data_IF_696148435870
#
_entry.id   IF_696148435870
#
_cell.length_a   1.000
_cell.length_b   1.000
_cell.length_c   1.000
_cell.angle_alpha   90.00
_cell.angle_beta   90.00
_cell.angle_gamma   90.00
#
_symmetry.space_group_name_H-M   'P 1'
#
loop_
_entity.id
_entity.type
_entity.pdbx_description
1 polymer ?
#
# COMPACT_ATOMS: atom_id res chain seq x y z
N UNK A 1 -8.36 -4.06 -22.06
CA UNK A 1 -8.63 -5.04 -22.14
C UNK A 1 -8.23 -5.96 -20.84
N UNK A 2 -6.73 -6.53 -20.98
CA UNK A 2 -6.19 -6.83 -20.09
C UNK A 2 -5.88 -6.32 -18.39
N UNK A 3 -5.81 -4.99 -18.68
CA UNK A 3 -5.78 -4.01 -17.68
C UNK A 3 -7.07 -3.54 -17.11
N UNK A 4 -7.80 -3.36 -17.79
CA UNK A 4 -8.96 -3.63 -17.05
C UNK A 4 -9.52 -5.09 -16.64
N UNK A 5 -9.22 -5.75 -17.42
CA UNK A 5 -9.73 -7.16 -16.91
C UNK A 5 -9.09 -7.69 -15.34
N UNK A 6 -7.97 -7.25 -15.11
CA UNK A 6 -7.23 -7.35 -14.53
C UNK A 6 -7.60 -6.76 -12.73
N UNK A 7 -7.66 -5.35 -13.04
CA UNK A 7 -8.50 -4.37 -12.34
C UNK A 7 -9.84 -4.76 -11.57
N UNK A 8 -10.28 -5.12 -12.59
CA UNK A 8 -11.88 -5.92 -12.32
C UNK A 8 -11.82 -7.20 -11.14
N UNK A 9 -10.97 -7.95 -11.56
CA UNK A 9 -10.44 -9.36 -11.00
C UNK A 9 -9.66 -8.32 -9.58
N UNK A 10 -9.10 -7.82 -9.45
CA UNK A 10 -8.14 -7.31 -8.28
C UNK A 10 -9.14 -6.62 -7.39
N UNK A 11 -9.96 -5.80 -8.10
CA UNK A 11 -11.13 -4.89 -7.38
C UNK A 11 -11.91 -5.63 -6.70
N UNK A 12 -12.46 -6.89 -7.54
CA UNK A 12 -13.48 -8.22 -6.97
C UNK A 12 -13.17 -8.83 -5.79
N UNK A 13 -11.28 -8.78 -5.77
CA UNK A 13 -11.04 -9.68 -4.43
C UNK A 13 -10.44 -9.46 -3.36
N UNK A 14 -10.60 -7.64 -3.40
CA UNK A 14 -10.39 -6.56 -2.61
C UNK A 14 -11.95 -6.42 -1.62
N UNK A 15 -13.11 -6.10 -2.57
CA UNK A 15 -13.85 -5.67 -2.21
C UNK A 15 -14.91 -7.01 -0.99
N UNK A 16 -14.35 -8.72 -1.44
CA UNK A 16 -14.96 -9.57 -0.22
C UNK A 16 -14.38 -9.41 0.99
N UNK A 17 -13.58 -8.77 1.50
CA UNK A 17 -12.64 -8.51 2.98
C UNK A 17 -13.48 -7.51 3.83
N UNK A 18 -15.07 -7.39 3.49
CA UNK A 18 -15.98 -6.20 4.34
C UNK A 18 -15.76 -7.32 6.31
N UNK A 19 -14.64 -6.69 6.83
CA UNK A 19 -15.05 -7.36 7.97
C UNK A 19 -16.40 -7.72 8.51
N UNK A 20 -17.34 -7.99 9.70
CA UNK A 20 -18.04 -7.87 10.11
C UNK A 20 -17.92 -7.85 11.44
N UNK A 21 -17.99 -5.84 12.04
CA UNK A 21 -17.58 -5.94 13.15
C UNK A 21 -16.96 -4.62 13.53
N UNK A 22 -16.77 -3.78 12.19
CA UNK A 22 -16.36 -2.35 12.73
C UNK A 22 -17.35 -1.77 13.87
N UNK A 23 -17.07 -1.07 15.00
CA UNK A 23 -17.09 -0.50 15.85
C UNK A 23 -17.61 1.11 15.39
N UNK A 24 -17.86 1.58 15.09
CA UNK A 24 -18.36 2.86 15.03
C UNK A 24 -17.70 3.94 15.25
N UNK A 25 -17.71 3.71 16.90
CA UNK A 25 -17.58 5.33 17.56
C UNK A 25 -15.96 5.57 17.78
N UNK A 26 -14.81 4.20 17.36
CA UNK A 26 -13.70 5.17 17.39
C UNK A 26 -13.11 5.37 16.09
N UNK A 27 -14.17 5.49 14.68
CA UNK A 27 -13.76 5.74 13.42
C UNK A 27 -14.41 7.35 13.11
N UNK A 28 -15.20 7.61 13.65
CA UNK A 28 -15.77 8.79 14.02
C UNK A 28 -15.00 10.28 14.31
N UNK A 29 -14.12 9.58 15.40
CA UNK A 29 -13.21 10.82 16.14
C UNK A 29 -12.08 10.97 15.21
N UNK A 30 -11.28 9.42 14.61
CA UNK A 30 -10.48 9.04 13.83
C UNK A 30 -10.62 9.81 12.24
N UNK A 31 -11.65 10.05 11.51
CA UNK A 31 -12.49 10.69 10.67
C UNK A 31 -11.94 12.40 10.81
N UNK A 32 -12.78 12.59 11.64
CA UNK A 32 -12.80 13.70 12.30
C UNK A 32 -11.17 14.73 12.15
N UNK A 33 -10.27 13.75 13.05
CA UNK A 33 -9.17 14.14 13.21
C UNK A 33 -8.12 14.11 12.00
N UNK A 34 -8.27 13.15 11.07
CA UNK A 34 -7.94 12.99 9.74
C UNK A 34 -8.51 14.99 8.76
N UNK A 35 -9.63 14.61 8.56
CA UNK A 35 -10.17 16.17 7.91
C UNK A 35 -9.89 17.35 8.12
N UNK A 36 -9.10 17.51 10.05
CA UNK A 36 -8.88 18.70 10.51
C UNK A 36 -6.83 18.80 9.86
N UNK A 37 -6.24 17.42 10.11
CA UNK A 37 -5.18 17.48 9.67
C UNK A 37 -4.87 17.50 7.92
N UNK A 38 -5.88 17.38 7.23
CA UNK A 38 -6.07 17.58 6.00
C UNK A 38 -5.95 19.33 5.90
N UNK A 39 -6.98 19.92 6.46
CA UNK A 39 -7.13 20.80 6.56
C UNK A 39 -6.04 21.95 6.96
N UNK A 40 -5.33 21.30 8.09
CA UNK A 40 -4.21 22.13 8.61
C UNK A 40 -3.12 22.43 7.66
N UNK A 41 -2.75 21.31 6.73
CA UNK A 41 -2.36 20.65 5.88
C UNK A 41 -2.39 21.74 4.41
N UNK A 42 -3.40 21.97 4.01
CA UNK A 42 -4.17 23.14 3.01
C UNK A 42 -3.63 24.33 3.40
N UNK A 43 -4.27 24.53 4.84
CA UNK A 43 -3.72 25.84 5.48
C UNK A 43 -2.30 26.46 5.15
N UNK A 44 -1.46 25.85 5.79
CA UNK A 44 -0.07 25.51 6.28
C UNK A 44 1.13 25.50 5.13
N UNK A 45 0.51 24.79 3.81
CA UNK A 45 1.32 24.18 2.67
C UNK A 45 1.87 25.57 1.73
N UNK A 46 1.36 26.54 2.25
CA UNK A 46 2.17 27.88 1.69
C UNK A 46 3.37 28.22 1.82
N UNK A 47 3.65 27.90 3.36
CA UNK A 47 4.38 28.48 3.87
C UNK A 47 6.13 27.65 2.94
N UNK A 48 5.72 26.40 2.48
CA UNK A 48 6.87 25.38 1.57
C UNK A 48 7.14 26.59 0.44
N UNK A 49 5.74 27.16 -0.16
CA UNK A 49 6.63 28.29 -0.85
C UNK A 49 7.26 29.30 -0.96
N UNK A 50 6.40 30.00 0.34
CA UNK A 50 7.14 31.18 0.95
C UNK A 50 8.53 31.18 1.50
N UNK A 51 8.80 29.79 1.80
CA UNK A 51 10.59 29.55 2.62
C UNK A 51 11.54 29.33 1.53
N UNK A 52 10.91 29.68 0.37
CA UNK A 52 12.16 28.81 -0.57
C UNK A 52 12.63 27.64 -1.18
N UNK A 53 12.08 26.33 -0.13
CA UNK A 53 12.55 25.31 -0.14
C UNK A 53 11.76 24.58 -1.99
N UNK A 54 11.07 24.94 -2.43
CA UNK A 54 10.90 25.07 -3.80
C UNK A 54 9.84 25.72 -4.79
N UNK A 55 11.10 26.69 -5.74
CA UNK A 55 10.29 27.75 -6.12
C UNK A 55 8.63 27.59 -7.53
N UNK A 56 9.48 26.32 -7.97
CA UNK A 56 8.34 25.68 -8.94
C UNK A 56 6.89 25.23 -7.94
N UNK A 57 6.80 25.76 -7.29
CA UNK A 57 5.05 25.03 -6.96
C UNK A 57 5.30 23.48 -5.92
N UNK A 58 4.48 23.81 -4.70
CA UNK A 58 4.42 22.62 -4.07
C UNK A 58 2.86 21.70 -4.28
N UNK A 59 3.29 20.73 -5.81
CA UNK A 59 2.52 19.95 -6.02
C UNK A 59 3.13 18.61 -5.76
N UNK A 60 2.93 17.89 -4.95
CA UNK A 60 3.64 16.81 -4.70
C UNK A 60 2.81 15.48 -5.41
N UNK A 61 3.76 15.05 -6.22
CA UNK A 61 2.29 13.79 -6.64
C UNK A 61 1.35 12.89 -5.70
N UNK A 62 0.64 12.78 -5.84
CA UNK A 62 -0.20 11.92 -4.74
C UNK A 62 -0.89 12.92 -3.67
N UNK A 63 -1.14 13.46 -3.06
CA UNK A 63 -1.08 14.66 -2.59
C UNK A 63 -2.20 15.32 -2.79
N UNK A 64 -3.13 15.08 -3.75
CA UNK A 64 -4.65 15.54 -4.60
C UNK A 64 -5.35 14.45 -3.59
N UNK A 65 -5.25 12.95 -3.87
CA UNK A 65 -5.82 11.87 -4.04
C UNK A 65 -6.12 12.12 -1.74
N UNK A 66 -5.56 12.91 -1.01
CA UNK A 66 -5.29 12.70 0.13
C UNK A 66 -6.92 13.38 0.94
N UNK A 67 -7.84 13.99 -0.12
CA UNK A 67 -9.33 14.92 0.21
C UNK A 67 -9.98 13.86 0.49
N UNK A 68 -9.95 12.52 -0.58
CA UNK A 68 -10.51 11.30 -1.11
C UNK A 68 -10.65 9.98 0.49
N UNK A 69 -9.28 10.14 0.90
CA UNK A 69 -8.76 9.38 1.87
C UNK A 69 -10.30 9.14 2.98
N UNK A 70 -10.98 9.68 3.40
CA UNK A 70 -12.23 9.61 4.31
C UNK A 70 -13.15 9.48 3.10
N UNK A 71 -13.34 9.73 2.27
CA UNK A 71 -14.64 8.50 1.93
C UNK A 71 -14.10 7.40 1.14
N UNK A 72 -12.56 7.30 1.10
CA UNK A 72 -11.97 5.48 0.74
C UNK A 72 -12.34 4.98 2.21
N UNK A 73 -12.18 5.46 3.17
CA UNK A 73 -12.08 4.66 4.51
C UNK A 73 -13.58 4.26 5.03
N UNK A 74 -14.42 5.16 4.49
CA UNK A 74 -15.81 5.01 4.62
C UNK A 74 -16.64 3.96 3.37
N UNK A 75 -15.93 4.05 2.96
CA UNK A 75 -16.47 2.69 1.40
C UNK A 75 -15.89 1.37 2.18
N UNK A 76 -14.64 1.82 1.57
CA UNK A 76 -13.65 0.62 1.39
C UNK A 76 -12.63 -0.14 3.04
N UNK A 77 -13.08 0.84 4.51
CA UNK A 77 -12.80 0.86 5.54
C UNK A 77 -10.65 0.64 5.38
N UNK A 78 -10.56 1.25 4.63
CA UNK A 78 -8.94 1.56 4.37
C UNK A 78 -8.85 3.00 3.59
N UNK A 79 -7.88 3.81 3.79
CA UNK A 79 -7.28 4.81 2.98
C UNK A 79 -6.53 4.61 1.89
N UNK A 80 -6.25 2.86 1.39
CA UNK A 80 -5.21 3.18 0.04
C UNK A 80 -6.11 2.13 -0.73
N UNK A 81 -7.31 2.04 -0.71
CA UNK A 81 -8.20 1.14 -1.59
C UNK A 81 -7.61 1.39 -3.21
N UNK A 82 -7.68 2.69 -3.87
CA UNK A 82 -7.48 2.93 -4.85
C UNK A 82 -7.09 4.05 -5.99
N UNK A 83 -5.40 4.28 -5.13
CA UNK A 83 -4.70 5.38 -5.64
C UNK A 83 -4.51 4.65 -7.18
N UNK A 84 -4.56 5.15 -8.25
CA UNK A 84 -3.78 4.77 -9.64
C UNK A 84 -2.32 4.35 -9.19
N UNK A 85 -1.51 5.05 -8.51
CA UNK A 85 -0.31 4.93 -8.00
C UNK A 85 0.40 3.34 -7.20
N UNK A 86 -0.89 2.81 -6.57
CA UNK A 86 -1.06 1.42 -6.22
C UNK A 86 -1.10 0.72 -7.10
N UNK A 87 -2.00 0.58 -8.01
CA UNK A 87 -2.41 -0.36 -9.26
C UNK A 87 -1.40 -0.31 -10.32
N UNK A 88 -1.05 0.82 -10.46
CA UNK A 88 0.36 1.03 -11.90
C UNK A 88 1.63 0.40 -10.75
N UNK A 89 1.79 0.45 -9.94
CA UNK A 89 3.08 0.13 -8.97
C UNK A 89 2.61 -1.49 -8.82
N UNK A 90 1.43 -2.35 -9.04
CA UNK A 90 1.49 -3.62 -8.81
C UNK A 90 1.17 -4.02 -10.61
N UNK A 91 1.25 -3.15 -11.41
CA UNK A 91 1.05 -3.61 -12.77
C UNK A 91 2.11 -3.02 -13.30
N UNK A 92 3.56 -2.58 -12.64
CA UNK A 92 5.00 -2.92 -12.95
C UNK A 92 5.13 -4.18 -12.89
N UNK A 93 5.24 -4.49 -11.46
CA UNK A 93 5.69 -5.62 -10.68
C UNK A 93 4.88 -7.02 -11.38
N UNK A 94 3.82 -6.91 -11.53
CA UNK A 94 3.09 -8.57 -12.17
C UNK A 94 3.27 -8.66 -13.72
N UNK A 95 3.51 -7.39 -14.30
CA UNK A 95 2.86 -7.07 -15.49
C UNK A 95 4.03 -6.79 -16.87
N UNK A 96 5.01 -4.76 -16.22
CA UNK A 96 5.88 -4.76 -17.05
C UNK A 96 6.89 -5.00 -16.66
N UNK A 97 7.24 -5.48 -15.73
CA UNK A 97 8.66 -6.43 -15.38
C UNK A 97 9.07 -7.43 -15.39
N UNK A 98 7.95 -8.31 -15.46
CA UNK A 98 7.32 -9.50 -16.26
C UNK A 98 7.95 -9.44 -17.91
N UNK A 99 6.93 -9.09 -18.22
CA UNK A 99 6.98 -8.55 -19.86
C UNK A 99 8.54 -8.32 -20.31
N UNK A 100 9.64 -7.23 -19.76
CA UNK A 100 10.78 -7.11 -20.14
C UNK A 100 11.67 -8.43 -20.11
N UNK A 101 11.21 -9.25 -18.72
CA UNK A 101 12.22 -9.91 -18.72
C UNK A 101 11.90 -11.29 -19.60
N UNK A 102 10.34 -11.56 -20.64
CA UNK A 102 10.01 -12.57 -21.04
C UNK A 102 10.87 -12.72 -22.75
N UNK A 103 10.72 -13.66 -22.86
CA UNK A 103 11.62 -13.73 -24.68
C UNK A 103 10.11 -12.95 -25.64
N UNK A 104 9.04 -12.82 -25.20
CA UNK A 104 8.24 -12.30 -26.10
C UNK A 104 7.66 -13.55 -26.85
N UNK A 105 7.91 -14.78 -26.87
CA UNK A 105 7.36 -16.00 -27.73
C UNK A 105 6.18 -16.69 -26.68
N UNK A 106 5.04 -16.53 -26.52
CA UNK A 106 4.08 -17.31 -25.72
C UNK A 106 4.41 -16.30 -24.13
N UNK A 107 4.24 -15.00 -23.98
CA UNK A 107 4.83 -14.38 -23.38
C UNK A 107 3.77 -14.37 -21.93
N UNK A 108 2.91 -14.54 -21.91
CA UNK A 108 2.15 -14.80 -21.01
C UNK A 108 1.66 -15.73 -19.63
N UNK A 109 2.15 -16.78 -20.61
CA UNK A 109 2.51 -18.34 -19.86
C UNK A 109 3.89 -18.11 -19.03
N UNK A 110 5.07 -17.43 -19.83
CA UNK A 110 6.23 -17.01 -18.88
C UNK A 110 6.12 -16.15 -18.02
N UNK A 111 5.41 -14.99 -18.23
CA UNK A 111 5.11 -13.82 -17.28
C UNK A 111 3.66 -14.27 -16.24
N UNK A 112 3.51 -15.48 -16.29
CA UNK A 112 2.15 -15.89 -15.11
C UNK A 112 3.24 -17.23 -14.50
N UNK A 113 4.11 -17.80 -14.73
CA UNK A 113 5.36 -18.58 -14.32
C UNK A 113 6.06 -17.93 -13.55
N UNK A 114 6.46 -16.66 -14.15
CA UNK A 114 7.38 -15.76 -13.36
C UNK A 114 7.00 -15.41 -12.26
N UNK A 115 5.88 -14.79 -11.85
CA UNK A 115 5.14 -14.37 -11.12
C UNK A 115 4.42 -15.39 -9.98
N UNK A 116 4.28 -16.35 -10.39
CA UNK A 116 4.04 -17.50 -9.20
C UNK A 116 5.78 -17.72 -8.84
N UNK A 117 6.71 -17.94 -9.52
CA UNK A 117 7.76 -18.31 -8.98
C UNK A 117 8.37 -17.00 -7.84
N UNK A 118 7.98 -15.73 -8.03
CA UNK A 118 8.30 -14.82 -7.40
C UNK A 118 7.34 -14.92 -5.73
N UNK A 119 6.20 -14.97 -6.30
CA UNK A 119 5.54 -15.37 -4.96
C UNK A 119 5.99 -16.63 -4.07
N UNK A 120 6.21 -17.63 -4.53
CA UNK A 120 6.92 -19.02 -4.17
C UNK A 120 8.42 -18.46 -2.89
N UNK A 121 9.00 -17.69 -3.94
CA UNK A 121 10.33 -17.00 -3.09
C UNK A 121 10.07 -16.05 -2.30
N UNK A 122 9.42 -15.61 -2.21
CA UNK A 122 8.88 -14.28 -0.91
C UNK A 122 8.16 -15.14 0.14
N UNK A 123 7.22 -15.91 0.06
CA UNK A 123 6.74 -16.73 1.24
C UNK A 123 7.76 -17.70 1.67
N UNK A 124 8.76 -17.91 0.50
CA UNK A 124 9.95 -19.18 1.51
C UNK A 124 10.78 -18.05 2.57
N UNK A 125 10.92 -16.92 1.73
CA UNK A 125 11.79 -16.11 2.79
C UNK A 125 11.24 -15.43 3.55
N UNK A 126 10.15 -15.13 3.75
CA UNK A 126 9.57 -15.09 5.12
C UNK A 126 9.26 -16.02 6.25
N UNK A 127 8.99 -17.19 5.90
CA UNK A 127 9.36 -18.48 6.70
C UNK A 127 10.77 -18.26 7.04
N UNK A 128 11.99 -18.24 6.67
CA UNK A 128 13.16 -18.11 7.04
C UNK A 128 13.74 -17.11 7.59
N UNK A 129 12.94 -15.83 7.67
CA UNK A 129 13.02 -14.96 8.30
C UNK A 129 12.45 -15.29 9.98
N UNK A 130 11.08 -15.70 9.94
CA UNK A 130 10.70 -16.15 10.94
C UNK A 130 11.32 -17.24 11.63
N UNK A 131 11.94 -18.42 11.07
CA UNK A 131 12.25 -18.70 12.20
C UNK A 131 14.22 -18.93 12.25
N UNK A 132 14.41 -17.19 11.87
CA UNK A 132 15.70 -17.00 12.35
C UNK A 132 16.80 -17.62 11.73
N UNK A 133 16.54 -17.71 10.64
CA UNK A 133 17.37 -18.56 9.91
C UNK A 133 18.41 -17.49 8.43
N UNK A 134 17.64 -16.23 8.75
CA UNK A 134 17.77 -15.53 7.72
C UNK A 134 17.82 -13.95 8.23
N UNK A 135 18.40 -13.14 8.77
CA UNK A 135 18.41 -12.17 8.84
C UNK A 135 17.07 -11.28 8.07
N UNK A 136 15.96 -10.11 9.00
CA UNK A 136 15.11 -9.76 8.49
C UNK A 136 16.35 -8.11 7.39
N UNK A 137 15.25 -8.23 5.73
CA UNK A 137 15.43 -8.25 4.91
C UNK A 137 15.44 -6.72 5.47
N UNK A 138 16.18 -5.44 6.04
CA UNK A 138 15.74 -4.54 6.20
C UNK A 138 16.11 -3.33 5.26
N UNK A 139 16.68 -3.91 4.07
CA UNK A 139 16.80 -2.85 2.95
C UNK A 139 16.52 -3.68 1.35
N UNK A 140 15.73 -3.66 0.88
CA UNK A 140 15.37 -3.91 -0.66
C UNK A 140 14.21 -3.34 -0.98
N UNK A 141 14.82 -2.00 -2.24
CA UNK A 141 14.39 -1.02 -2.69
C UNK A 141 13.20 -1.72 -3.89
N UNK A 142 13.03 -2.90 -3.94
CA UNK A 142 11.72 -3.68 -4.61
C UNK A 142 10.66 -4.83 -4.66
N UNK A 143 10.64 -4.94 -3.70
CA UNK A 143 9.42 -5.98 -2.75
C UNK A 143 8.97 -5.37 -1.95
N UNK A 144 8.62 -4.26 -2.14
CA UNK A 144 7.54 -3.31 -1.18
C UNK A 144 6.04 -4.11 -0.85
N UNK A 145 5.93 -5.13 0.33
CA UNK A 145 4.67 -5.71 0.82
C UNK A 145 4.86 -5.16 2.27
N UNK A 146 4.16 -3.87 2.97
CA UNK A 146 3.94 -4.14 4.42
C UNK A 146 3.08 -5.76 4.98
N UNK A 147 3.99 -6.59 5.51
CA UNK A 147 3.74 -7.71 6.15
C UNK A 147 3.38 -7.48 7.62
N UNK A 148 2.46 -6.69 8.38
CA UNK A 148 2.33 -6.42 9.53
C UNK A 148 3.23 -7.34 10.74
N UNK A 149 4.03 -6.14 11.15
CA UNK A 149 5.00 -6.24 12.55
C UNK A 149 3.84 -5.85 13.64
N UNK A 150 2.77 -6.58 14.04
CA UNK A 150 2.07 -5.70 15.37
C UNK A 150 2.66 -7.15 15.89
N UNK A 151 4.13 -6.57 17.15
CA UNK A 151 4.16 -7.61 17.96
C UNK A 151 3.70 -6.81 19.52
N UNK A 152 2.70 -6.83 19.44
CA UNK A 152 1.85 -6.21 21.05
C UNK A 152 2.94 -7.07 22.16
N UNK A 153 4.41 -6.27 22.56
CA UNK A 153 4.70 -6.61 23.96
C UNK A 153 3.92 -5.66 25.14
N UNK A 154 3.25 -6.71 26.13
CA UNK A 154 2.52 -6.03 26.97
C UNK A 154 3.78 -6.39 28.19
N UNK A 155 4.45 -5.22 28.47
CA UNK A 155 5.10 -4.84 29.75
C UNK A 155 4.27 -4.80 30.62
N UNK A 156 3.70 -5.80 31.57
CA UNK A 156 3.20 -5.65 33.05
C UNK A 156 4.21 -5.16 33.80
N UNK A 157 4.19 -4.15 34.70
CA UNK A 157 5.00 -3.61 35.90
C UNK A 157 3.79 -4.54 37.27
N UNK A 158 5.21 -5.77 37.40
CA UNK A 158 4.99 -5.94 38.71
C UNK A 158 6.13 -5.34 39.20
N UNK A 159 6.36 -4.28 40.24
CA UNK A 159 7.02 -3.99 41.61
C UNK A 159 6.16 -3.70 42.33
N UNK A 160 6.88 -4.72 43.41
CA UNK A 160 6.62 -4.63 45.37
C UNK A 160 8.08 -3.60 45.42
#
# INVERSE_FOLDING_TARGET
MLQEAFNKLLLTQLSTRKPPGFCAIHLDHTLTALQTAIQKFHTHHEIFRTSGGRHTGFNLPQQHSRVHFIHQIQEFGAPGGLCSSIMESHHITAVKRPWCRSNRYEALGQMLLTNEQLDKLLRALADFIEHEMLPPICHLPNLSYPLATMTMTLGSSMSS
#
